data_IF_623186930686
#
_entry.id   IF_623186930686
#
_cell.length_a   1.000
_cell.length_b   1.000
_cell.length_c   1.000
_cell.angle_alpha   90.00
_cell.angle_beta   90.00
_cell.angle_gamma   90.00
#
_symmetry.space_group_name_H-M   'P 1'
#
loop_
_entity.id
_entity.type
_entity.pdbx_description
1 polymer ?
#
# COMPACT_ATOMS: atom_id res chain seq x y z
N UNK A 1 17.86 -21.12 -6.05
CA UNK A 1 17.09 -21.93 -4.90
C UNK A 1 15.70 -21.28 -4.55
N UNK A 2 14.76 -22.00 -4.56
CA UNK A 2 13.27 -21.26 -3.88
C UNK A 2 13.53 -20.78 -3.02
N UNK A 3 12.98 -19.55 -2.25
CA UNK A 3 13.69 -18.60 -1.61
C UNK A 3 12.77 -19.24 -0.48
N UNK A 4 13.13 -19.32 0.82
CA UNK A 4 12.52 -19.33 1.73
C UNK A 4 10.94 -18.64 1.92
N UNK A 5 10.11 -19.40 2.24
CA UNK A 5 8.57 -18.54 2.04
C UNK A 5 8.33 -17.23 3.11
N UNK A 6 8.52 -15.86 2.98
CA UNK A 6 8.43 -14.95 3.38
C UNK A 6 7.40 -14.94 4.32
N UNK A 7 7.39 -14.92 5.17
CA UNK A 7 6.45 -14.62 6.73
C UNK A 7 5.26 -13.66 6.05
N UNK A 8 4.29 -13.76 6.27
CA UNK A 8 2.69 -12.71 5.77
C UNK A 8 3.69 -11.81 6.64
N UNK A 9 3.99 -11.69 7.94
CA UNK A 9 4.28 -10.45 8.56
C UNK A 9 5.42 -9.29 7.72
N UNK A 10 6.29 -9.98 6.88
CA UNK A 10 7.11 -9.05 6.33
C UNK A 10 6.78 -8.42 4.94
N UNK A 11 5.90 -9.66 4.21
CA UNK A 11 5.09 -8.96 3.36
C UNK A 11 3.99 -8.10 3.74
N UNK A 12 3.44 -8.14 4.71
CA UNK A 12 2.66 -6.94 4.61
C UNK A 12 3.55 -5.88 5.97
N UNK A 13 4.38 -5.56 5.60
CA UNK A 13 5.75 -4.75 6.52
C UNK A 13 6.31 -4.39 5.00
N UNK A 14 6.76 -4.85 3.87
CA UNK A 14 7.00 -4.62 2.55
C UNK A 14 5.57 -3.65 2.08
N UNK A 15 4.76 -4.23 2.15
CA UNK A 15 3.42 -3.45 1.54
C UNK A 15 3.53 -1.84 2.01
N UNK A 16 3.39 -1.80 3.48
CA UNK A 16 3.14 -0.72 4.10
C UNK A 16 4.46 0.17 3.22
N UNK A 17 6.11 -0.45 3.49
CA UNK A 17 6.90 0.45 2.93
C UNK A 17 6.40 1.00 1.01
N UNK A 18 5.77 -0.01 0.46
CA UNK A 18 5.83 0.56 -0.83
C UNK A 18 4.40 1.85 -0.76
N UNK A 19 3.52 1.49 -0.06
CA UNK A 19 2.45 2.12 -0.19
C UNK A 19 3.63 3.93 0.44
N UNK A 20 3.90 3.38 1.20
CA UNK A 20 4.47 4.75 1.96
C UNK A 20 5.19 5.68 0.78
N UNK A 21 6.37 5.35 -0.10
CA UNK A 21 6.94 5.38 -1.21
C UNK A 21 6.10 5.82 -1.98
N UNK A 22 4.92 4.97 -2.03
CA UNK A 22 3.84 5.55 -3.33
C UNK A 22 3.41 6.87 -3.01
N UNK A 23 3.06 7.34 -1.56
CA UNK A 23 2.54 8.09 -1.49
C UNK A 23 3.23 9.65 -1.35
N UNK A 24 4.74 9.51 -0.85
CA UNK A 24 5.60 10.25 -0.93
C UNK A 24 5.81 10.57 -2.58
N UNK A 25 6.02 9.80 -3.81
CA UNK A 25 5.97 9.89 -4.82
C UNK A 25 4.75 10.78 -6.13
N UNK A 26 3.47 10.48 -4.95
CA UNK A 26 2.64 10.91 -5.54
C UNK A 26 2.75 12.40 -5.29
N UNK A 27 3.09 13.00 -3.97
CA UNK A 27 3.00 14.05 -3.15
C UNK A 27 4.33 15.20 -3.93
N UNK A 28 4.99 14.77 -4.52
CA UNK A 28 6.15 14.93 -5.94
C UNK A 28 6.02 15.23 -7.33
N UNK A 29 4.79 14.59 -7.38
CA UNK A 29 3.71 14.95 -8.45
C UNK A 29 4.10 13.85 -9.79
N UNK A 30 4.90 12.82 -9.10
CA UNK A 30 5.22 11.39 -9.93
C UNK A 30 3.96 10.93 -9.96
N UNK A 31 4.41 9.53 -11.25
CA UNK A 31 3.35 9.35 -11.68
C UNK A 31 3.50 7.87 -10.88
N UNK A 32 2.14 6.80 -10.16
CA UNK A 32 2.33 5.59 -9.06
C UNK A 32 2.35 4.78 -10.61
N UNK A 33 2.22 3.05 -9.69
CA UNK A 33 1.43 2.20 -10.50
C UNK A 33 0.97 1.47 -9.44
N UNK A 34 -0.48 1.48 -9.08
CA UNK A 34 -0.97 0.98 -8.04
C UNK A 34 -1.33 -0.51 -8.06
N UNK A 35 -1.33 -0.81 -9.70
CA UNK A 35 -1.82 -2.16 -9.70
C UNK A 35 -0.59 -3.08 -9.03
N UNK A 36 0.54 -2.90 -8.90
CA UNK A 36 1.23 -3.80 -7.93
C UNK A 36 1.46 -3.90 -6.76
N UNK A 37 0.69 -2.70 -5.92
CA UNK A 37 0.28 -2.68 -4.81
C UNK A 37 -1.08 -3.43 -4.27
N UNK A 38 -2.10 -3.57 -5.29
CA UNK A 38 -3.20 -4.23 -5.41
C UNK A 38 -2.91 -5.82 -5.21
N UNK A 39 -2.20 -6.43 -6.31
CA UNK A 39 -1.96 -7.62 -6.54
C UNK A 39 -1.27 -8.41 -4.55
N UNK A 40 -0.32 -7.41 -4.66
CA UNK A 40 0.49 -7.58 -3.28
C UNK A 40 -0.96 -7.96 -1.85
N UNK A 41 -1.44 -6.73 -1.91
CA UNK A 41 -2.62 -6.65 -1.07
C UNK A 41 -3.81 -7.96 -1.20
N UNK A 42 -3.79 -8.50 -2.40
CA UNK A 42 -4.54 -9.38 -2.34
C UNK A 42 -3.98 -10.63 -2.05
N UNK A 43 -2.79 -10.86 -1.95
CA UNK A 43 -2.08 -12.23 -1.69
C UNK A 43 -1.90 -12.22 -0.27
N UNK A 44 -1.94 -10.88 0.45
CA UNK A 44 -1.74 -11.02 1.85
C UNK A 44 -3.35 -11.18 2.72
N UNK A 45 -4.44 -10.56 1.48
CA UNK A 45 -5.93 -10.99 2.46
C UNK A 45 -6.17 -12.33 2.01
N UNK A 46 -5.59 -12.84 1.30
CA UNK A 46 -5.75 -14.45 0.80
C UNK A 46 -5.47 -15.56 1.67
N UNK A 47 -3.84 -14.99 1.96
CA UNK A 47 -3.64 -15.77 2.96
C UNK A 47 -3.51 -15.45 4.62
N UNK A 48 -4.15 -14.24 4.97
CA UNK A 48 -4.78 -14.06 6.44
C UNK A 48 -6.03 -14.69 6.62
N UNK A 49 -6.80 -14.78 5.25
CA UNK A 49 -7.82 -15.71 5.56
C UNK A 49 -8.12 -17.39 5.49
N UNK A 50 -7.00 -18.00 5.06
CA UNK A 50 -6.48 -19.25 5.20
C UNK A 50 -5.64 -19.58 7.00
N UNK A 51 -5.13 -18.20 7.24
CA UNK A 51 -4.57 -18.24 8.61
C UNK A 51 -4.59 -16.81 9.20
N UNK A 52 -5.48 -16.65 9.94
CA UNK A 52 -5.60 -15.30 10.73
C UNK A 52 -5.12 -15.32 11.86
N UNK A 53 -4.07 -14.44 11.77
CA UNK A 53 -2.82 -13.64 12.73
C UNK A 53 -3.23 -12.69 14.06
N UNK A 54 -3.49 -12.99 15.02
CA UNK A 54 -3.84 -11.84 16.04
C UNK A 54 -2.52 -10.79 15.99
N UNK A 55 -1.15 -11.44 16.18
CA UNK A 55 -0.50 -10.50 15.95
C UNK A 55 -0.12 -9.63 15.07
N UNK A 56 -0.89 -9.70 13.85
CA UNK A 56 -0.71 -8.77 12.66
C UNK A 56 -1.50 -7.28 12.62
N UNK A 57 -2.71 -7.46 13.86
CA UNK A 57 -3.78 -6.66 14.15
C UNK A 57 -2.71 -4.91 13.79
N UNK A 58 -1.60 -5.20 14.45
CA UNK A 58 -1.22 -3.37 14.40
C UNK A 58 -0.78 -3.25 13.40
N UNK A 59 -0.09 -4.11 12.12
CA UNK A 59 0.42 -4.16 10.62
C UNK A 59 -0.64 -3.86 10.28
N UNK A 60 -1.87 -4.42 9.93
CA UNK A 60 -2.99 -4.14 9.05
C UNK A 60 -3.64 -2.51 9.59
N UNK A 61 -3.31 -2.64 10.77
CA UNK A 61 -4.61 -0.77 11.23
C UNK A 61 -2.79 0.23 10.51
N UNK A 62 -1.54 -0.24 10.86
CA UNK A 62 -0.91 0.33 9.88
C UNK A 62 -1.00 0.87 8.29
N UNK A 63 -1.09 -0.69 7.82
CA UNK A 63 -1.48 -0.70 6.25
C UNK A 63 -2.73 0.34 5.70
N UNK A 64 -3.64 -0.16 7.04
CA UNK A 64 -5.14 0.82 6.28
C UNK A 64 -4.89 2.23 6.41
N UNK A 65 -4.17 2.66 7.86
CA UNK A 65 -3.55 4.36 7.63
C UNK A 65 -2.75 4.61 6.42
N UNK A 66 -1.83 4.01 5.72
CA UNK A 66 -0.63 4.20 4.83
C UNK A 66 -1.76 4.34 2.94
N UNK A 67 -2.51 3.22 3.26
CA UNK A 67 -4.04 3.44 2.12
C UNK A 67 -4.58 4.87 2.22
N UNK A 68 -4.63 5.20 3.54
CA UNK A 68 -5.67 6.84 3.13
C UNK A 68 -4.49 7.64 3.33
N UNK A 69 -3.69 7.63 3.23
CA UNK A 69 -2.38 8.94 3.62
C UNK A 69 -2.12 8.51 1.61
N UNK A 70 -2.00 7.77 1.18
CA UNK A 70 -1.72 7.57 0.11
C UNK A 70 -2.98 8.21 -0.80
N UNK A 71 -4.35 7.72 -0.38
CA UNK A 71 -5.57 7.81 -1.18
C UNK A 71 -5.66 9.79 -1.42
N UNK A 72 -5.31 10.60 0.25
CA UNK A 72 -5.29 11.63 0.02
C UNK A 72 -4.48 12.16 -1.03
N UNK A 73 -3.41 11.65 -0.78
CA UNK A 73 -2.42 12.44 -1.65
C UNK A 73 -2.62 12.16 -3.52
N UNK A 74 -3.21 11.43 -3.42
CA UNK A 74 -4.01 11.27 -4.65
C UNK A 74 -4.91 12.33 -5.26
N UNK A 75 -5.71 12.59 -4.37
CA UNK A 75 -7.37 12.97 -4.33
C UNK A 75 -6.44 14.88 -4.35
N UNK A 76 -5.55 14.88 -3.84
CA UNK A 76 -4.77 16.76 -3.72
C UNK A 76 -4.33 16.78 -5.15
N UNK A 77 -3.96 15.55 -5.62
CA UNK A 77 -2.52 16.33 -6.83
C UNK A 77 -3.85 15.91 -8.54
N UNK A 78 -5.03 15.14 -7.86
CA UNK A 78 -6.27 15.04 -8.79
C UNK A 78 -6.81 16.79 -8.88
N UNK A 79 -6.80 17.27 -8.00
CA UNK A 79 -7.25 18.33 -7.77
C UNK A 79 -6.65 19.14 -8.04
N UNK A 80 -5.12 19.92 -7.71
CA UNK A 80 -4.14 20.44 -8.85
C UNK A 80 -3.93 20.43 -9.96
N UNK A 81 -4.41 18.81 -10.87
CA UNK A 81 -4.24 18.81 -12.05
C UNK A 81 -5.53 19.20 -12.65
N UNK A 82 -6.79 19.44 -12.12
CA UNK A 82 -8.09 19.88 -12.47
C UNK A 82 -7.65 21.50 -12.84
N UNK A 83 -7.24 21.95 -11.89
CA UNK A 83 -6.95 23.34 -11.26
C UNK A 83 -6.11 23.82 -12.61
N UNK A 84 -5.12 23.22 -12.68
CA UNK A 84 -4.35 23.86 -13.87
C UNK A 84 -4.89 23.58 -15.31
N UNK A 85 -5.71 22.75 -15.74
CA UNK A 85 -6.51 23.07 -16.67
C UNK A 85 -7.50 23.57 -17.21
N UNK A 86 -8.15 25.04 -16.47
CA UNK A 86 -8.63 25.89 -16.04
C UNK A 86 -7.84 26.74 -16.03
#
# INVERSE_FOLDING_TARGET
MPGAPTSIQTRLETLIENIDLAEAAVRDGYRINIRLLDAESLAITKALKARPEAALQPLLRKTVLSIERLTHALEDRAAELKARKT
#
